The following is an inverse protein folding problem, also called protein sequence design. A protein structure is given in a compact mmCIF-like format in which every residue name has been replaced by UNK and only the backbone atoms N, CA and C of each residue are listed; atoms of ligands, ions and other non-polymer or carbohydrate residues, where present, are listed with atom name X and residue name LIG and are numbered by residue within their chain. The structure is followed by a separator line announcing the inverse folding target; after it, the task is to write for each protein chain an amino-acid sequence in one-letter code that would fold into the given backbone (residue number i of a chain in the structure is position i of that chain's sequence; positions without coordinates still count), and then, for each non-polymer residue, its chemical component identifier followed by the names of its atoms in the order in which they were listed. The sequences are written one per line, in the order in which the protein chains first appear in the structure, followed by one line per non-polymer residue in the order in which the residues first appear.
data_IF_115755231994
#
_entry.id   IF_115755231994
#
_cell.length_a   1.000
_cell.length_b   1.000
_cell.length_c   1.000
_cell.angle_alpha   90.00
_cell.angle_beta   90.00
_cell.angle_gamma   90.00
#
_symmetry.space_group_name_H-M   'P 1'
#
loop_
_entity.id
_entity.type
_entity.pdbx_description
1 polymer ?
#
# COMPACT_ATOMS: atom_id res chain seq x y z
N UNK A 1 0.07 10.79 -32.09
CA UNK A 1 0.37 10.15 -30.59
C UNK A 1 0.32 8.63 -30.42
N UNK A 2 0.98 7.96 -30.25
CA UNK A 2 0.34 6.43 -30.10
C UNK A 2 -0.35 6.04 -28.54
N UNK A 3 -1.26 5.70 -28.32
CA UNK A 3 -2.21 5.95 -27.36
C UNK A 3 -1.69 4.33 -26.91
N UNK A 4 -1.05 5.15 -25.55
CA UNK A 4 -0.79 3.63 -24.66
C UNK A 4 -1.76 2.99 -24.26
N UNK A 5 -2.18 1.42 -24.62
CA UNK A 5 -3.16 0.44 -24.26
C UNK A 5 -3.75 0.61 -22.99
N UNK A 6 -4.59 0.67 -22.63
CA UNK A 6 -5.11 0.88 -21.27
C UNK A 6 -5.31 -0.34 -20.67
N UNK A 7 -4.74 -0.58 -19.85
CA UNK A 7 -4.88 -2.13 -18.67
C UNK A 7 -5.25 -1.57 -17.81
N UNK A 8 -6.63 -2.80 -17.36
CA UNK A 8 -7.58 -2.54 -16.07
C UNK A 8 -6.81 -3.74 -15.59
N UNK A 9 -6.60 -3.67 -14.15
CA UNK A 9 -6.04 -4.40 -12.93
C UNK A 9 -7.18 -4.70 -11.84
N UNK A 10 -7.31 -6.21 -11.34
CA UNK A 10 -8.31 -5.88 -9.96
C UNK A 10 -7.40 -5.63 -9.15
N UNK A 11 -8.07 -4.80 -8.26
CA UNK A 11 -7.36 -4.44 -6.84
C UNK A 11 -8.69 -4.70 -6.33
N UNK A 12 -8.30 -5.02 -4.75
CA UNK A 12 -9.16 -5.41 -3.79
C UNK A 12 -9.77 -4.00 -3.29
N UNK A 13 -10.93 -3.44 -3.27
CA UNK A 13 -12.07 -1.95 -3.80
C UNK A 13 -11.53 -1.58 -1.85
N UNK A 14 -11.09 -2.24 -1.10
CA UNK A 14 -11.00 -1.39 0.26
C UNK A 14 -9.64 -1.09 0.56
N UNK A 15 -8.45 -1.84 -0.17
CA UNK A 15 -7.13 -1.03 -0.11
C UNK A 15 -6.73 -0.10 -1.32
N UNK A 16 -7.64 -0.01 -1.91
CA UNK A 16 -7.83 0.90 -3.15
C UNK A 16 -8.36 2.17 -2.92
N UNK A 17 -9.69 2.26 -2.03
CA UNK A 17 -9.77 3.17 -1.30
C UNK A 17 -9.09 3.64 -0.59
N UNK A 18 -8.28 3.01 0.34
CA UNK A 18 -7.21 3.93 0.92
C UNK A 18 -6.38 4.72 0.27
N UNK A 19 -6.15 3.42 -0.72
CA UNK A 19 -4.76 4.29 -1.77
C UNK A 19 -4.93 5.64 -2.30
N UNK A 20 -6.43 6.01 -2.94
CA UNK A 20 -6.94 6.49 -3.11
C UNK A 20 -6.91 8.35 -2.63
N UNK A 21 -7.16 7.69 -1.05
CA UNK A 21 -7.63 8.87 -0.30
C UNK A 21 -6.22 9.26 0.61
N UNK A 22 -5.29 8.61 0.35
CA UNK A 22 -3.90 8.61 0.92
C UNK A 22 -3.31 9.48 -0.42
N UNK A 23 -3.60 9.18 -1.50
CA UNK A 23 -2.81 9.99 -3.16
C UNK A 23 -4.02 11.44 -2.54
N UNK A 24 -4.84 11.25 -2.47
CA UNK A 24 -5.88 12.53 -2.28
C UNK A 24 -5.32 13.91 -1.41
N UNK A 25 -5.24 13.01 -0.06
CA UNK A 25 -4.45 14.00 1.10
C UNK A 25 -3.39 14.91 0.78
N UNK A 26 -2.38 14.03 0.18
CA UNK A 26 -1.44 14.14 -0.26
C UNK A 26 -0.78 15.29 -1.87
N UNK A 27 -2.14 15.92 -1.96
CA UNK A 27 -2.61 16.40 -3.49
C UNK A 27 -2.12 15.91 -4.77
N UNK A 28 -2.07 14.19 -4.71
CA UNK A 28 -2.12 13.76 -6.09
C UNK A 28 -2.99 12.59 -6.72
N UNK A 29 -3.26 12.50 -7.88
CA UNK A 29 -3.77 11.18 -8.65
C UNK A 29 -3.12 9.82 -8.13
N UNK A 30 -4.18 9.04 -7.92
CA UNK A 30 -3.77 7.55 -7.65
C UNK A 30 -3.48 7.43 -8.67
N UNK A 31 -3.58 7.42 -9.81
CA UNK A 31 -3.39 6.62 -11.18
C UNK A 31 -1.78 7.57 -11.60
N UNK A 32 -1.24 8.41 -11.15
CA UNK A 32 -0.02 9.17 -11.19
C UNK A 32 1.02 8.19 -10.32
N UNK A 33 0.40 8.34 -8.89
CA UNK A 33 1.04 8.02 -8.30
C UNK A 33 1.95 6.14 -9.10
N UNK A 34 1.02 5.88 -8.87
CA UNK A 34 0.62 4.15 -9.57
C UNK A 34 1.53 4.25 -10.68
N UNK A 35 2.01 5.03 -11.51
CA UNK A 35 2.46 4.96 -12.57
C UNK A 35 4.22 5.81 -12.14
N UNK A 36 3.97 6.64 -11.13
CA UNK A 36 5.43 6.72 -10.64
C UNK A 36 6.01 5.46 -9.84
N UNK A 37 5.21 5.05 -9.47
CA UNK A 37 5.52 3.60 -7.97
C UNK A 37 6.20 1.97 -9.28
N UNK A 38 5.46 2.01 -10.58
CA UNK A 38 5.86 1.03 -11.65
C UNK A 38 6.98 1.70 -11.98
N UNK A 39 7.82 2.92 -12.50
CA UNK A 39 8.51 3.21 -13.14
C UNK A 39 10.54 3.09 -12.60
N UNK A 40 9.74 3.47 -11.18
CA UNK A 40 11.38 3.58 -10.02
C UNK A 40 11.19 1.71 -9.72
N UNK A 41 10.32 0.79 -9.53
CA UNK A 41 10.20 -0.56 -9.84
C UNK A 41 11.07 -0.94 -10.99
N UNK A 42 10.91 -0.65 -11.95
CA UNK A 42 11.26 -1.05 -13.14
C UNK A 42 12.43 -0.57 -13.19
N UNK A 43 12.93 0.86 -12.70
CA UNK A 43 14.14 1.45 -12.65
C UNK A 43 15.00 0.64 -11.63
N UNK A 44 14.83 -0.66 -10.99
CA UNK A 44 15.70 -1.37 -9.96
C UNK A 44 15.42 -0.23 -8.79
N UNK A 45 14.68 0.56 -8.10
CA UNK A 45 15.30 1.52 -7.05
C UNK A 45 13.91 0.92 -6.33
N UNK A 46 13.34 0.09 -6.44
CA UNK A 46 12.04 -0.37 -5.59
C UNK A 46 12.47 -2.09 -6.08
N UNK A 47 13.25 -2.91 -4.82
CA UNK A 47 12.91 -4.88 -5.16
C UNK A 47 12.00 -4.99 -4.73
N UNK A 48 11.80 -6.23 -5.49
CA UNK A 48 10.65 -7.77 -5.33
C UNK A 48 10.49 -7.84 -3.62
N UNK A 49 12.36 -8.03 -2.98
CA UNK A 49 12.36 -8.52 -2.11
C UNK A 49 12.11 -7.59 -1.17
N UNK A 50 12.16 -6.51 -1.12
CA UNK A 50 11.38 -5.59 -0.50
C UNK A 50 10.30 -5.19 -0.03
N UNK A 51 9.57 -5.95 -0.67
CA UNK A 51 7.74 -5.87 -0.66
C UNK A 51 7.73 -7.49 -0.14
N UNK A 52 7.75 -7.59 1.03
CA UNK A 52 7.15 -8.43 1.94
C UNK A 52 5.45 -8.90 1.53
N UNK A 53 5.75 -9.74 -0.21
CA UNK A 53 4.36 -10.39 -0.76
C UNK A 53 3.88 -11.07 0.30
N UNK A 54 3.08 -10.50 1.17
CA UNK A 54 2.15 -11.72 1.73
C UNK A 54 1.13 -12.66 1.02
N UNK A 55 1.83 -13.61 0.22
CA UNK A 55 0.89 -14.38 -0.29
C UNK A 55 -0.26 -15.03 0.25
N UNK A 56 -1.79 -14.08 -0.06
CA UNK A 56 -2.80 -14.77 0.53
C UNK A 56 -2.94 -16.07 0.83
N UNK A 57 -2.75 -16.30 1.69
CA UNK A 57 -3.05 -17.91 1.90
C UNK A 57 -4.36 -18.17 2.01
N UNK A 58 -4.81 -19.00 0.85
CA UNK A 58 -6.20 -19.26 0.56
C UNK A 58 -6.87 -19.91 1.13
N UNK A 59 -7.64 -19.29 1.95
CA UNK A 59 -8.29 -19.39 3.52
C UNK A 59 -8.28 -18.37 4.39
N UNK A 60 -7.46 -17.72 4.96
CA UNK A 60 -7.11 -15.93 5.26
C UNK A 60 -8.34 -15.62 5.54
N UNK A 61 -9.67 -15.42 6.67
CA UNK A 61 -10.52 -14.27 6.79
C UNK A 61 -10.10 -13.12 7.27
N UNK A 62 -11.28 -12.59 6.10
CA UNK A 62 -10.70 -10.88 6.44
C UNK A 62 -10.50 -10.22 8.26
N UNK A 63 -10.99 -11.05 8.72
CA UNK A 63 -11.17 -10.53 10.04
C UNK A 63 -9.61 -11.13 11.01
N UNK A 64 -8.82 -11.60 10.55
CA UNK A 64 -7.81 -12.34 10.79
C UNK A 64 -6.42 -11.09 10.61
N UNK A 65 -6.65 -10.91 9.50
CA UNK A 65 -6.41 -9.27 8.50
C UNK A 65 -6.48 -8.50 9.66
N UNK A 66 -7.52 -7.56 9.93
CA UNK A 66 -8.07 -6.85 10.35
C UNK A 66 -7.34 -6.65 12.29
N UNK A 67 -7.41 -8.07 12.40
CA UNK A 67 -7.24 -8.12 13.80
C UNK A 67 -5.56 -7.58 13.82
N UNK A 68 -4.85 -8.22 12.85
CA UNK A 68 -3.29 -8.30 12.96
C UNK A 68 -3.17 -6.79 12.03
N UNK A 69 -3.76 -6.52 11.72
CA UNK A 69 -3.21 -4.94 11.60
C UNK A 69 -3.45 -3.93 12.67
N UNK A 70 -4.89 -4.06 13.93
CA UNK A 70 -4.76 -3.46 14.43
C UNK A 70 -4.11 -3.71 15.67
N UNK A 71 -3.42 -4.41 15.89
CA UNK A 71 -2.36 -5.08 16.59
C UNK A 71 -1.21 -4.14 16.05
N UNK A 72 -0.66 -4.08 15.23
CA UNK A 72 0.29 -3.13 14.69
C UNK A 72 -0.46 -1.98 14.70
N UNK A 73 -1.06 -1.00 14.55
CA UNK A 73 -1.21 0.54 15.02
C UNK A 73 -1.16 0.47 15.81
N UNK A 74 -1.45 -0.56 16.94
CA UNK A 74 -1.44 -0.21 18.88
C UNK A 74 0.30 0.32 18.78
N UNK A 75 0.91 -0.98 18.18
CA UNK A 75 2.67 -0.68 18.76
C UNK A 75 3.27 0.62 17.77
N UNK A 76 2.48 0.74 16.57
CA UNK A 76 3.48 2.16 16.36
C UNK A 76 3.09 3.29 17.21
N UNK A 77 1.67 3.52 18.20
CA UNK A 77 1.40 4.43 18.53
C UNK A 77 2.28 4.31 19.92
N UNK A 78 2.53 3.72 20.15
CA UNK A 78 3.07 3.30 21.92
C UNK A 78 4.77 3.38 21.46
N UNK A 79 5.40 3.09 20.21
CA UNK A 79 6.99 3.75 19.94
C UNK A 79 6.95 4.87 20.58
N UNK A 80 6.16 5.82 19.09
CA UNK A 80 6.05 7.25 19.25
C UNK A 80 5.79 8.18 20.54
N UNK A 81 4.96 7.15 21.39
CA UNK A 81 5.04 7.65 22.69
C UNK A 81 6.10 7.96 23.57
N UNK A 82 6.72 6.44 23.32
CA UNK A 82 8.20 6.30 24.13
C UNK A 82 9.09 7.30 23.89
N UNK A 83 9.35 7.91 22.70
CA UNK A 83 10.19 8.96 22.24
C UNK A 83 9.77 10.38 22.33
N UNK A 84 8.41 10.28 22.77
CA UNK A 84 8.15 11.98 23.31
C UNK A 84 8.53 12.67 24.43
N UNK A 85 9.18 11.39 25.84
CA UNK A 85 8.81 11.85 27.19
C UNK A 85 10.54 10.87 27.43
N UNK A 86 11.31 11.23 26.73
CA UNK A 86 12.45 10.86 26.66
C UNK A 86 13.70 12.71 26.97
#
# INVERSE_FOLDING_TARGET
MPQTPRQTFRIEEYLWRKFKDKCKRKGYSASEVLRAFIRQFVAGKIKIEDLKVQRSKRGEKLGDFWTAFEEWLKNQNNKDNKNFNS
#
